data_IF_841498642699
#
_entry.id   IF_841498642699
#
_cell.length_a   1.000
_cell.length_b   1.000
_cell.length_c   1.000
_cell.angle_alpha   90.00
_cell.angle_beta   90.00
_cell.angle_gamma   90.00
#
_symmetry.space_group_name_H-M   'P 1'
#
loop_
_entity.id
_entity.type
_entity.pdbx_description
1 polymer ?
#
# COMPACT_ATOMS: atom_id res chain seq x y z
N UNK A 1 -53.64 40.24 -13.31
CA UNK A 1 -55.00 39.83 -13.90
C UNK A 1 -55.91 40.14 -13.98
N UNK A 2 -56.96 40.28 -12.10
CA UNK A 2 -57.82 41.29 -11.79
C UNK A 2 -58.28 42.70 -12.13
N UNK A 3 -57.06 43.54 -11.65
CA UNK A 3 -56.51 44.81 -12.25
C UNK A 3 -57.04 45.12 -14.00
N UNK A 4 -56.46 44.35 -14.64
CA UNK A 4 -57.03 44.35 -16.10
C UNK A 4 -58.74 43.76 -16.43
N UNK A 5 -58.62 42.83 -16.05
CA UNK A 5 -60.33 42.49 -16.10
C UNK A 5 -61.43 43.55 -15.66
N UNK A 6 -60.41 43.87 -14.90
CA UNK A 6 -61.69 45.31 -13.96
C UNK A 6 -61.32 46.36 -14.35
N UNK A 7 -60.63 47.23 -15.34
CA UNK A 7 -60.64 47.81 -16.06
C UNK A 7 -61.02 47.71 -17.14
N UNK A 8 -60.93 46.71 -17.87
CA UNK A 8 -61.78 46.29 -19.04
C UNK A 8 -63.74 46.83 -18.97
N UNK A 9 -63.63 45.55 -17.89
CA UNK A 9 -65.25 45.73 -17.49
C UNK A 9 -65.63 47.18 -17.16
N UNK A 10 -64.73 48.38 -16.41
CA UNK A 10 -65.17 49.79 -16.28
C UNK A 10 -64.91 50.35 -17.95
N UNK A 11 -64.56 49.86 -18.63
CA UNK A 11 -64.78 50.73 -19.99
C UNK A 11 -65.67 50.54 -20.48
N UNK A 12 -66.11 49.26 -20.73
CA UNK A 12 -67.16 48.60 -21.01
C UNK A 12 -68.40 48.98 -20.61
N UNK A 13 -68.33 49.57 -19.28
CA UNK A 13 -69.90 49.69 -18.72
C UNK A 13 -69.64 51.32 -18.60
N UNK A 14 -68.95 52.34 -19.38
CA UNK A 14 -68.44 53.61 -19.56
C UNK A 14 -69.34 53.59 -21.05
N UNK A 15 -69.13 52.70 -22.43
CA UNK A 15 -69.63 52.96 -23.73
C UNK A 15 -70.94 52.27 -23.25
N UNK A 16 -71.67 52.25 -22.11
CA UNK A 16 -72.90 51.29 -22.51
C UNK A 16 -73.79 52.55 -21.69
N UNK A 17 -73.11 53.40 -20.73
CA UNK A 17 -73.82 54.57 -20.61
C UNK A 17 -73.83 55.83 -21.76
N UNK A 18 -72.45 55.56 -22.07
CA UNK A 18 -72.94 56.65 -23.48
C UNK A 18 -73.60 56.52 -24.63
N UNK A 19 -74.16 55.12 -24.92
CA UNK A 19 -75.20 54.77 -25.56
C UNK A 19 -76.21 55.11 -25.03
N UNK A 20 -76.84 54.92 -23.75
CA UNK A 20 -77.73 55.62 -23.27
C UNK A 20 -78.07 56.93 -23.17
N UNK A 21 -77.21 57.71 -23.15
CA UNK A 21 -77.11 59.01 -23.22
C UNK A 21 -77.25 59.67 -24.47
N UNK A 22 -76.47 59.00 -25.58
CA UNK A 22 -76.97 59.35 -27.30
C UNK A 22 -78.81 58.88 -27.18
N UNK A 23 -79.34 57.68 -26.72
CA UNK A 23 -80.74 57.47 -26.91
C UNK A 23 -81.75 58.23 -26.62
N UNK A 24 -80.95 58.93 -25.20
CA UNK A 24 -82.04 60.06 -24.39
C UNK A 24 -81.62 61.31 -25.82
N UNK A 25 -80.92 61.64 -26.00
CA UNK A 25 -80.74 62.70 -26.73
C UNK A 25 -81.62 62.20 -27.95
N UNK A 26 -81.56 61.25 -28.56
CA UNK A 26 -82.52 61.68 -29.80
C UNK A 26 -83.71 61.79 -29.39
N UNK A 27 -84.12 60.85 -27.91
CA UNK A 27 -85.18 61.43 -27.91
C UNK A 27 -86.18 63.07 -27.66
N UNK A 28 -84.81 63.51 -26.66
CA UNK A 28 -85.62 65.17 -26.60
C UNK A 28 -85.47 65.60 -27.84
N UNK A 29 -84.22 65.22 -28.94
CA UNK A 29 -84.47 66.06 -30.69
C UNK A 29 -85.44 65.76 -30.91
N UNK A 30 -86.61 64.64 -31.00
CA UNK A 30 -87.87 64.00 -31.15
C UNK A 30 -88.75 64.68 -30.72
N UNK A 31 -88.81 65.13 -29.40
CA UNK A 31 -89.45 65.70 -28.71
C UNK A 31 -89.94 67.35 -29.30
N UNK A 32 -88.43 67.90 -29.39
CA UNK A 32 -88.23 68.99 -29.78
C UNK A 32 -88.87 69.46 -31.14
N UNK A 33 -88.75 68.32 -32.00
CA UNK A 33 -89.14 68.42 -33.40
C UNK A 33 -90.37 68.45 -33.43
N UNK A 34 -91.85 67.62 -32.66
CA UNK A 34 -92.59 67.20 -32.87
C UNK A 34 -93.53 68.43 -31.88
N UNK A 35 -93.04 69.14 -31.02
CA UNK A 35 -93.47 70.63 -30.22
C UNK A 35 -93.27 71.53 -31.43
N UNK A 36 -92.07 71.61 -32.17
CA UNK A 36 -91.82 72.77 -32.92
C UNK A 36 -92.74 72.67 -34.18
N UNK A 37 -93.57 71.24 -34.13
CA UNK A 37 -94.31 71.16 -35.43
C UNK A 37 -95.50 71.38 -35.33
N UNK A 38 -95.90 71.36 -33.91
CA UNK A 38 -97.03 71.90 -33.13
C UNK A 38 -97.24 73.20 -33.29
N UNK A 39 -96.55 73.78 -32.45
CA UNK A 39 -96.37 75.47 -32.73
C UNK A 39 -96.73 75.44 -34.35
N UNK A 40 -96.26 74.90 -35.27
CA UNK A 40 -97.11 75.47 -36.77
C UNK A 40 -98.30 75.65 -36.60
N UNK A 41 -98.54 74.54 -36.24
CA UNK A 41 -100.63 74.60 -36.56
C UNK A 41 -101.18 75.58 -35.54
N UNK A 42 -100.97 76.47 -34.76
CA UNK A 42 -101.99 76.45 -33.92
C UNK A 42 -101.72 78.73 -33.39
N UNK A 43 -100.62 79.14 -33.74
CA UNK A 43 -100.32 80.66 -33.92
C UNK A 43 -99.57 81.68 -34.46
N UNK A 44 -99.72 82.73 -34.88
CA UNK A 44 -98.83 83.40 -36.00
C UNK A 44 -97.67 83.81 -35.29
N UNK A 45 -96.84 83.14 -35.13
CA UNK A 45 -95.00 83.32 -35.15
C UNK A 45 -94.43 83.28 -35.80
N UNK A 46 -93.18 84.12 -35.60
CA UNK A 46 -92.62 84.64 -36.79
C UNK A 46 -92.08 83.56 -38.08
N UNK A 47 -92.38 83.09 -38.70
CA UNK A 47 -91.96 81.52 -40.12
C UNK A 47 -90.52 82.07 -39.74
N UNK A 48 -89.78 82.92 -39.94
CA UNK A 48 -88.28 83.19 -39.87
C UNK A 48 -87.74 82.65 -39.17
N UNK A 49 -88.04 82.62 -37.73
CA UNK A 49 -87.24 82.34 -36.35
C UNK A 49 -87.79 80.66 -36.24
N UNK A 50 -88.64 80.34 -36.66
CA UNK A 50 -89.26 78.58 -36.50
C UNK A 50 -88.22 77.90 -37.84
N UNK A 51 -88.00 79.00 -38.60
CA UNK A 51 -87.43 78.19 -40.27
C UNK A 51 -85.81 78.12 -40.01
N UNK A 52 -84.99 79.06 -38.76
CA UNK A 52 -84.18 79.12 -38.04
C UNK A 52 -83.68 77.93 -37.16
N UNK A 53 -84.34 77.81 -36.52
CA UNK A 53 -84.65 76.57 -35.53
C UNK A 53 -84.75 75.25 -36.08
N UNK A 54 -85.22 75.14 -37.48
CA UNK A 54 -85.37 73.50 -37.98
C UNK A 54 -83.64 73.47 -38.49
N UNK A 55 -83.14 74.83 -39.28
CA UNK A 55 -82.07 74.35 -39.67
C UNK A 55 -81.27 74.03 -38.74
N UNK A 56 -81.30 74.58 -37.31
CA UNK A 56 -80.24 74.35 -36.42
C UNK A 56 -80.64 72.87 -35.57
N UNK A 57 -82.03 72.40 -35.35
CA UNK A 57 -82.17 70.91 -35.00
C UNK A 57 -81.67 70.13 -36.16
N UNK A 58 -81.39 70.63 -37.48
CA UNK A 58 -80.95 69.36 -38.33
C UNK A 58 -79.55 69.58 -38.59
N UNK A 59 -78.84 70.72 -38.20
CA UNK A 59 -77.58 70.50 -37.87
C UNK A 59 -76.93 69.91 -36.91
N UNK A 60 -77.96 69.80 -35.66
CA UNK A 60 -76.82 69.25 -34.44
C UNK A 60 -77.47 67.79 -34.86
N UNK A 61 -78.69 66.90 -35.35
CA UNK A 61 -79.15 65.62 -36.04
C UNK A 61 -77.90 65.37 -36.88
N UNK A 62 -77.53 66.15 -37.80
CA UNK A 62 -76.22 65.46 -38.84
C UNK A 62 -75.08 65.35 -38.01
N UNK A 63 -74.69 66.36 -37.01
CA UNK A 63 -73.74 66.28 -35.68
C UNK A 63 -73.63 64.69 -34.84
N UNK A 64 -75.15 64.54 -34.56
CA UNK A 64 -75.31 63.78 -33.91
C UNK A 64 -75.34 62.32 -34.45
N UNK A 65 -75.65 62.36 -35.74
CA UNK A 65 -75.19 60.82 -36.72
C UNK A 65 -73.77 60.78 -36.83
N UNK A 66 -72.52 61.78 -37.13
CA UNK A 66 -71.67 62.08 -37.52
C UNK A 66 -71.04 61.55 -36.06
N UNK A 67 -70.93 61.64 -34.63
CA UNK A 67 -70.64 61.57 -33.81
C UNK A 67 -70.49 59.76 -33.74
N UNK A 68 -72.17 59.37 -33.70
CA UNK A 68 -72.63 58.04 -33.44
C UNK A 68 -71.86 57.12 -34.40
N UNK A 69 -71.45 57.37 -35.53
CA UNK A 69 -70.79 57.11 -36.97
C UNK A 69 -69.24 57.24 -36.21
N UNK A 70 -68.54 58.29 -35.87
CA UNK A 70 -67.53 58.47 -35.41
C UNK A 70 -67.28 57.04 -34.26
N UNK A 71 -68.06 57.31 -33.37
CA UNK A 71 -68.07 55.96 -31.94
C UNK A 71 -67.77 54.82 -32.52
N UNK A 72 -69.01 54.60 -33.47
CA UNK A 72 -69.21 52.83 -33.54
C UNK A 72 -68.22 52.78 -34.45
N UNK A 73 -67.00 53.65 -35.02
CA UNK A 73 -65.95 53.11 -35.52
C UNK A 73 -64.59 53.12 -34.42
N UNK A 74 -64.75 53.84 -33.86
CA UNK A 74 -63.60 53.93 -32.33
C UNK A 74 -64.01 52.83 -31.43
N UNK A 75 -65.17 52.49 -31.54
CA UNK A 75 -65.33 51.14 -30.96
C UNK A 75 -65.12 49.50 -31.73
N UNK A 76 -65.06 49.86 -33.03
CA UNK A 76 -64.44 48.86 -33.79
C UNK A 76 -62.95 48.49 -33.46
N UNK A 77 -62.37 49.48 -33.99
CA UNK A 77 -60.99 49.38 -33.55
C UNK A 77 -60.36 49.52 -31.89
N UNK A 78 -60.76 49.56 -31.17
CA UNK A 78 -60.77 48.85 -29.98
C UNK A 78 -61.19 47.65 -29.69
N UNK A 79 -61.88 46.92 -30.27
CA UNK A 79 -62.54 45.63 -30.27
C UNK A 79 -61.51 44.49 -31.20
N UNK A 80 -61.31 45.41 -32.16
CA UNK A 80 -59.64 45.09 -33.03
C UNK A 80 -58.33 44.54 -32.18
N UNK A 81 -58.52 45.74 -31.57
CA UNK A 81 -57.34 45.65 -30.35
C UNK A 81 -57.17 44.95 -29.37
N UNK A 82 -58.38 44.68 -28.55
CA UNK A 82 -58.49 43.94 -28.06
C UNK A 82 -58.55 42.74 -28.34
N UNK A 83 -58.91 42.44 -29.50
CA UNK A 83 -58.51 40.87 -29.99
C UNK A 83 -56.96 40.30 -30.09
N UNK A 84 -56.64 41.42 -31.02
CA UNK A 84 -54.88 41.74 -31.05
C UNK A 84 -53.87 41.21 -29.98
N UNK A 85 -54.41 41.48 -28.85
CA UNK A 85 -53.57 41.85 -27.57
C UNK A 85 -53.99 40.27 -26.61
N UNK A 86 -55.39 39.25 -26.94
CA UNK A 86 -55.63 38.48 -26.43
C UNK A 86 -54.67 37.16 -27.10
N UNK A 87 -54.75 37.56 -28.29
CA UNK A 87 -53.87 36.75 -29.37
C UNK A 87 -52.68 36.97 -28.65
N UNK A 88 -52.12 37.54 -28.79
CA UNK A 88 -50.30 38.22 -28.38
C UNK A 88 -50.06 37.87 -26.82
N UNK A 89 -50.98 38.02 -25.76
CA UNK A 89 -51.30 37.37 -24.36
C UNK A 89 -51.07 35.57 -24.18
N UNK A 90 -52.32 35.00 -25.22
CA UNK A 90 -51.75 33.15 -25.47
C UNK A 90 -50.76 32.86 -26.12
N UNK A 91 -50.18 33.54 -27.26
CA UNK A 91 -48.91 33.30 -27.53
C UNK A 91 -47.91 33.58 -26.64
N UNK A 92 -47.79 34.47 -25.72
CA UNK A 92 -46.79 35.04 -24.79
C UNK A 92 -46.95 33.83 -23.91
N UNK A 93 -48.21 33.23 -23.86
CA UNK A 93 -48.20 32.37 -22.51
C UNK A 93 -47.78 31.01 -23.34
N UNK A 94 -48.27 30.47 -23.82
CA UNK A 94 -47.63 29.29 -24.74
C UNK A 94 -45.72 29.50 -25.01
N UNK A 95 -44.73 30.07 -25.77
CA UNK A 95 -43.70 30.62 -25.37
C UNK A 95 -43.40 30.89 -23.93
N UNK A 96 -43.67 31.17 -22.76
CA UNK A 96 -43.50 30.63 -21.15
C UNK A 96 -43.54 29.19 -21.01
N UNK A 97 -44.50 28.31 -21.67
CA UNK A 97 -45.00 27.36 -21.17
C UNK A 97 -43.57 26.65 -21.51
N UNK A 98 -43.29 26.97 -23.40
CA UNK A 98 -42.26 25.92 -24.05
C UNK A 98 -40.60 26.54 -23.10
N UNK A 99 -40.71 27.52 -22.68
CA UNK A 99 -39.36 27.95 -22.17
C UNK A 99 -39.32 27.08 -20.88
N UNK A 100 -40.18 26.87 -20.13
CA UNK A 100 -40.16 26.14 -18.51
C UNK A 100 -39.85 24.43 -19.67
N UNK A 101 -40.94 24.37 -19.96
CA UNK A 101 -40.47 22.79 -20.28
C UNK A 101 -39.08 22.49 -20.92
N UNK A 102 -38.42 23.25 -22.13
CA UNK A 102 -37.69 23.03 -22.53
C UNK A 102 -36.07 23.37 -20.90
N UNK A 103 -36.46 24.04 -20.25
CA UNK A 103 -36.03 24.33 -18.83
C UNK A 103 -35.62 22.71 -17.95
N UNK A 104 -36.89 22.54 -17.91
CA UNK A 104 -36.59 20.90 -17.49
C UNK A 104 -36.23 19.79 -18.27
N UNK A 105 -36.74 19.90 -19.41
CA UNK A 105 -35.82 19.07 -20.40
C UNK A 105 -33.92 18.85 -20.14
N UNK A 106 -33.92 20.42 -20.37
CA UNK A 106 -32.24 20.53 -19.80
C UNK A 106 -31.39 19.99 -18.38
N UNK A 107 -32.32 20.05 -17.76
CA UNK A 107 -31.90 19.56 -16.54
C UNK A 107 -32.11 17.98 -16.66
N UNK A 108 -33.05 17.63 -17.36
CA UNK A 108 -33.07 16.19 -17.04
C UNK A 108 -31.83 15.47 -17.94
N UNK A 109 -31.61 16.51 -19.06
CA UNK A 109 -30.22 15.79 -19.67
C UNK A 109 -28.92 15.96 -19.12
N UNK A 110 -28.90 16.96 -17.96
CA UNK A 110 -27.97 16.94 -17.29
C UNK A 110 -27.61 15.95 -16.09
N UNK A 111 -28.79 15.87 -15.51
CA UNK A 111 -28.99 14.73 -14.74
C UNK A 111 -28.29 13.76 -15.22
N UNK A 112 -28.97 12.82 -16.43
CA UNK A 112 -28.24 11.73 -17.10
C UNK A 112 -26.99 11.88 -17.50
N UNK A 113 -26.25 12.51 -17.65
CA UNK A 113 -25.17 13.31 -18.12
C UNK A 113 -24.28 12.73 -16.65
N UNK A 114 -24.62 13.49 -16.09
CA UNK A 114 -24.08 13.34 -14.61
C UNK A 114 -23.96 12.09 -13.64
N UNK A 115 -25.34 11.22 -14.04
CA UNK A 115 -25.60 10.08 -13.34
C UNK A 115 -24.35 9.28 -14.37
N UNK A 116 -24.21 9.40 -16.07
CA UNK A 116 -23.52 8.47 -16.75
C UNK A 116 -21.79 9.06 -15.82
N UNK A 117 -21.31 10.48 -15.96
CA UNK A 117 -20.03 10.24 -15.26
C UNK A 117 -20.03 9.66 -13.84
N UNK A 118 -20.82 9.99 -13.12
CA UNK A 118 -20.79 9.04 -11.47
C UNK A 118 -20.46 7.64 -11.86
N UNK A 119 -21.59 6.86 -12.76
CA UNK A 119 -21.48 5.62 -12.69
C UNK A 119 -20.38 5.29 -13.39
N UNK A 120 -19.34 5.57 -14.48
CA UNK A 120 -18.27 6.00 -14.93
C UNK A 120 -16.69 5.90 -13.65
N UNK A 121 -16.83 7.22 -12.98
CA UNK A 121 -16.04 7.71 -12.12
C UNK A 121 -15.93 6.11 -10.93
N UNK A 122 -17.18 6.23 -10.26
CA UNK A 122 -17.43 4.93 -9.60
C UNK A 122 -16.63 3.46 -10.23
N UNK A 123 -16.87 2.96 -11.59
CA UNK A 123 -16.27 2.01 -11.80
C UNK A 123 -14.47 2.18 -12.43
N UNK A 124 -14.21 3.27 -12.16
CA UNK A 124 -12.76 3.81 -12.03
C UNK A 124 -12.35 3.15 -10.67
N UNK A 125 -12.80 4.19 -9.73
CA UNK A 125 -12.84 3.77 -8.01
C UNK A 125 -12.60 2.54 -7.49
N UNK A 126 -13.67 1.68 -8.16
CA UNK A 126 -13.88 0.27 -7.40
C UNK A 126 -12.62 -0.87 -8.46
N UNK A 127 -11.98 -0.57 -9.33
CA UNK A 127 -10.87 -1.00 -10.54
C UNK A 127 -9.78 -0.79 -9.18
N UNK A 128 -9.43 0.40 -8.87
CA UNK A 128 -8.33 1.82 -8.07
C UNK A 128 -8.58 0.66 -7.02
N UNK A 129 -9.50 0.48 -6.06
CA UNK A 129 -9.60 -0.35 -4.72
C UNK A 129 -9.41 -1.80 -4.87
N UNK A 130 -9.46 -2.35 -5.86
CA UNK A 130 -9.62 -3.89 -6.43
C UNK A 130 -7.69 -3.82 -6.32
N UNK A 131 -7.46 -2.94 -7.15
CA UNK A 131 -5.79 -3.08 -7.61
C UNK A 131 -5.13 -2.60 -6.55
N UNK A 132 -5.53 -1.44 -5.73
CA UNK A 132 -4.69 -1.44 -4.07
C UNK A 132 -4.72 -2.73 -2.85
N UNK A 133 -5.62 -3.47 -3.19
CA UNK A 133 -6.27 -4.41 -2.28
C UNK A 133 -5.30 -5.75 -2.73
N UNK A 134 -4.62 -5.92 -3.99
CA UNK A 134 -4.33 -7.02 -5.03
C UNK A 134 -2.52 -6.96 -4.44
N UNK A 135 -2.42 -5.15 -4.23
CA UNK A 135 -1.10 -4.77 -4.25
C UNK A 135 -1.01 -4.97 -2.67
N UNK A 136 -1.34 -4.68 -1.74
CA UNK A 136 -1.00 -4.55 -0.24
C UNK A 136 -0.81 -6.59 0.23
N UNK A 137 -1.66 -7.37 -0.31
CA UNK A 137 -1.82 -8.84 -0.26
C UNK A 137 -0.57 -9.11 -1.24
N UNK A 138 -0.38 -8.96 -2.01
CA UNK A 138 1.33 -9.29 -2.33
C UNK A 138 2.25 -8.42 -1.89
N UNK A 139 2.36 -7.40 -1.28
CA UNK A 139 3.29 -7.05 -0.09
C UNK A 139 2.98 -7.50 1.27
N UNK A 140 2.12 -8.28 1.82
CA UNK A 140 1.71 -8.88 3.04
C UNK A 140 2.97 -10.59 2.59
N UNK A 141 2.17 -10.92 1.36
CA UNK A 141 2.69 -12.27 0.62
C UNK A 141 4.28 -12.12 0.56
N UNK A 142 4.95 -11.14 0.45
CA UNK A 142 6.04 -10.84 0.55
C UNK A 142 7.16 -11.17 1.64
N UNK A 143 6.61 -10.23 2.00
CA UNK A 143 7.21 -9.80 3.15
C UNK A 143 7.24 -11.17 4.41
N UNK A 144 6.29 -11.55 4.56
CA UNK A 144 5.79 -13.11 5.08
C UNK A 144 7.07 -13.95 4.28
N UNK A 145 7.58 -14.49 3.42
CA UNK A 145 8.50 -14.65 2.34
C UNK A 145 10.36 -14.45 2.50
N UNK A 146 10.25 -13.12 2.97
CA UNK A 146 11.24 -12.57 3.37
C UNK A 146 11.63 -13.04 4.86
N UNK A 147 10.58 -12.83 5.76
CA UNK A 147 10.32 -13.81 7.14
C UNK A 147 11.13 -15.19 7.04
N UNK A 148 10.15 -15.93 6.01
CA UNK A 148 10.59 -17.55 5.78
C UNK A 148 12.33 -17.58 5.15
N UNK A 149 12.63 -16.57 4.35
CA UNK A 149 13.97 -16.46 4.04
C UNK A 149 14.85 -16.29 5.14
N UNK A 150 14.28 -15.54 6.15
CA UNK A 150 15.41 -15.14 7.27
C UNK A 150 15.41 -16.20 8.32
N UNK A 151 14.55 -16.86 8.29
CA UNK A 151 14.81 -17.86 9.45
C UNK A 151 15.51 -19.04 8.73
N UNK A 152 15.16 -19.22 7.20
CA UNK A 152 16.02 -20.30 6.66
C UNK A 152 17.44 -20.21 6.96
N UNK A 153 18.04 -18.45 6.51
CA UNK A 153 19.60 -18.63 6.70
C UNK A 153 19.84 -18.60 8.16
N UNK A 154 19.21 -18.87 8.93
CA UNK A 154 19.67 -18.73 10.98
C UNK A 154 19.43 -20.13 11.00
N UNK A 155 18.49 -20.49 10.07
CA UNK A 155 19.18 -22.06 10.60
C UNK A 155 19.92 -23.24 9.80
N UNK A 156 20.38 -22.53 8.58
CA UNK A 156 21.72 -22.74 7.64
C UNK A 156 23.03 -22.57 8.58
N UNK A 157 23.19 -20.79 9.13
CA UNK A 157 24.12 -21.09 9.49
C UNK A 157 24.83 -21.88 11.01
N UNK A 158 23.25 -21.89 11.93
CA UNK A 158 23.54 -23.01 12.72
C UNK A 158 23.79 -24.47 12.10
N UNK A 159 23.01 -24.99 11.42
CA UNK A 159 23.50 -26.29 10.78
C UNK A 159 25.12 -26.02 10.08
N UNK A 160 25.65 -25.02 9.81
CA UNK A 160 27.09 -25.36 9.41
C UNK A 160 28.50 -25.02 10.70
N UNK A 161 27.76 -24.57 11.62
CA UNK A 161 28.69 -24.42 12.80
C UNK A 161 28.41 -26.04 13.66
N UNK A 162 27.22 -26.80 13.65
CA UNK A 162 27.08 -27.87 14.23
C UNK A 162 27.96 -29.00 13.10
N UNK A 163 28.23 -28.81 12.25
CA UNK A 163 28.61 -29.48 10.86
C UNK A 163 30.31 -29.22 11.10
N UNK A 164 30.99 -27.76 11.58
CA UNK A 164 32.20 -27.94 11.77
C UNK A 164 32.74 -28.46 13.27
N UNK A 165 31.80 -28.65 14.61
CA UNK A 165 32.29 -29.31 15.56
C UNK A 165 31.83 -30.56 14.67
N UNK A 166 31.59 -31.15 14.49
CA UNK A 166 31.39 -32.56 13.96
C UNK A 166 32.53 -33.24 13.22
N UNK A 167 33.40 -32.21 12.57
CA UNK A 167 34.60 -32.53 12.15
C UNK A 167 35.98 -32.85 12.66
N UNK A 168 35.78 -31.47 13.70
CA UNK A 168 36.81 -31.06 15.05
C UNK A 168 36.35 -32.80 15.72
N UNK A 169 35.38 -33.11 16.51
CA UNK A 169 35.34 -33.97 17.32
C UNK A 169 35.60 -35.55 16.24
N UNK A 170 35.46 -35.36 14.69
CA UNK A 170 36.07 -36.45 14.12
C UNK A 170 37.45 -36.63 14.13
N UNK A 171 38.09 -35.56 13.94
CA UNK A 171 39.62 -35.38 13.73
C UNK A 171 40.10 -36.21 15.49
N UNK A 172 39.55 -35.23 16.20
CA UNK A 172 39.70 -36.12 17.49
C UNK A 172 39.47 -37.34 18.16
N UNK A 173 38.93 -38.28 17.30
CA UNK A 173 38.46 -39.79 17.48
C UNK A 173 39.38 -40.30 16.31
N UNK A 174 40.21 -39.54 15.83
CA UNK A 174 41.25 -40.20 15.01
C UNK A 174 42.38 -40.34 15.40
N UNK A 175 43.01 -38.89 16.24
CA UNK A 175 43.74 -38.85 17.29
C UNK A 175 44.21 -39.55 18.23
N UNK A 176 42.73 -39.91 18.83
CA UNK A 176 42.67 -41.04 20.20
C UNK A 176 42.71 -42.24 19.79
N UNK A 177 42.21 -42.46 18.45
CA UNK A 177 42.32 -43.76 17.94
C UNK A 177 44.10 -44.13 17.32
N UNK A 178 44.49 -43.28 16.48
CA UNK A 178 46.40 -43.07 16.48
C UNK A 178 46.95 -43.39 17.69
N UNK A 179 46.52 -42.82 18.63
CA UNK A 179 47.49 -42.76 19.87
C UNK A 179 47.53 -43.93 20.54
N UNK A 180 46.06 -44.53 20.45
CA UNK A 180 45.58 -45.99 21.31
C UNK A 180 46.32 -46.85 20.98
N UNK A 181 46.49 -46.99 19.32
CA UNK A 181 47.30 -48.05 18.55
C UNK A 181 48.87 -48.25 19.07
N UNK A 182 49.42 -46.86 19.08
CA UNK A 182 50.87 -46.80 18.96
C UNK A 182 51.02 -46.72 20.90
N UNK A 183 50.36 -46.70 21.61
CA UNK A 183 50.66 -47.16 23.02
C UNK A 183 50.44 -48.21 22.95
N UNK A 184 49.48 -48.97 22.56
CA UNK A 184 49.23 -50.61 22.08
C UNK A 184 50.56 -51.38 22.10
N UNK A 185 50.86 -50.47 20.60
CA UNK A 185 52.21 -51.35 19.92
C UNK A 185 53.48 -51.52 20.58
N UNK A 186 53.57 -50.38 21.30
CA UNK A 186 54.73 -49.87 22.23
C UNK A 186 54.67 -51.01 23.28
N UNK A 187 53.45 -51.10 24.15
CA UNK A 187 53.29 -52.19 24.97
C UNK A 187 53.34 -53.79 24.75
N UNK A 188 52.89 -53.90 23.19
CA UNK A 188 53.28 -55.20 22.66
C UNK A 188 54.89 -55.46 22.49
N UNK A 189 55.40 -54.75 22.27
CA UNK A 189 56.81 -54.29 21.96
C UNK A 189 57.76 -54.28 23.25
N UNK A 190 57.12 -54.14 24.35
CA UNK A 190 57.63 -53.74 25.47
C UNK A 190 57.54 -55.55 26.08
N UNK A 191 56.53 -56.00 25.49
CA UNK A 191 56.08 -57.33 26.79
C UNK A 191 56.90 -58.45 26.07
N UNK A 192 57.16 -58.08 24.51
CA UNK A 192 57.79 -59.38 24.01
C UNK A 192 59.49 -59.16 24.05
N UNK A 193 60.11 -58.12 24.80
CA UNK A 193 62.04 -57.43 24.68
C UNK A 193 61.68 -58.34 26.15
N UNK A 194 60.22 -58.24 27.21
CA UNK A 194 60.82 -58.15 28.53
C UNK A 194 60.53 -60.04 28.74
N UNK A 195 60.10 -60.43 27.46
CA UNK A 195 59.78 -62.10 27.72
C UNK A 195 61.28 -62.78 27.22
N UNK A 196 62.03 -61.85 26.27
CA UNK A 196 62.85 -62.26 25.40
C UNK A 196 63.90 -62.18 26.50
N UNK A 197 64.25 -61.38 27.34
CA UNK A 197 65.18 -61.30 28.29
C UNK A 197 64.81 -62.17 29.46
N UNK A 198 63.20 -62.68 29.69
CA UNK A 198 63.43 -63.61 31.15
C UNK A 198 64.03 -64.63 30.24
N UNK A 199 63.89 -64.78 28.88
CA UNK A 199 64.16 -66.67 28.92
C UNK A 199 66.11 -66.18 28.48
N UNK A 200 66.40 -65.25 27.92
CA UNK A 200 67.85 -65.22 28.10
C UNK A 200 68.41 -65.22 29.38
N UNK A 201 67.74 -64.88 30.73
CA UNK A 201 68.04 -64.85 32.27
C UNK A 201 68.18 -66.45 32.54
N UNK A 202 66.65 -66.85 32.21
CA UNK A 202 66.26 -68.75 32.27
C UNK A 202 68.27 -69.08 32.03
N UNK A 203 68.26 -68.83 30.41
CA UNK A 203 69.51 -69.69 29.73
C UNK A 203 70.69 -69.25 30.59
N UNK A 204 70.89 -68.25 30.75
CA UNK A 204 72.31 -67.83 31.37
C UNK A 204 72.45 -68.81 33.06
N UNK A 205 70.95 -68.64 33.61
CA UNK A 205 70.92 -69.34 34.76
C UNK A 205 71.15 -71.10 34.76
N UNK A 206 70.61 -71.33 33.76
CA UNK A 206 70.67 -73.10 33.38
C UNK A 206 72.14 -73.31 33.10
N UNK A 207 72.96 -72.13 31.85
CA UNK A 207 74.29 -72.39 32.17
C UNK A 207 75.37 -72.45 33.05
N UNK A 208 75.08 -71.11 33.97
CA UNK A 208 75.60 -70.86 35.34
C UNK A 208 75.34 -72.51 35.91
N UNK A 209 74.58 -73.00 36.51
CA UNK A 209 74.33 -73.93 37.14
C UNK A 209 74.82 -75.26 36.67
N UNK A 210 74.91 -75.49 35.46
CA UNK A 210 75.91 -75.88 34.84
C UNK A 210 77.59 -76.16 35.03
N UNK A 211 77.83 -74.93 34.98
CA UNK A 211 79.59 -74.67 35.43
C UNK A 211 79.62 -74.88 36.66
N UNK A 212 78.21 -74.59 37.77
CA UNK A 212 79.05 -75.09 39.48
C UNK A 212 78.67 -76.23 39.18
N UNK A 213 77.91 -77.44 38.73
CA UNK A 213 77.79 -78.48 38.35
C UNK A 213 79.28 -79.41 38.00
N UNK A 214 79.44 -78.91 37.38
CA UNK A 214 80.99 -79.27 36.54
C UNK A 214 82.18 -78.94 37.52
N UNK A 215 82.00 -77.61 37.92
CA UNK A 215 83.15 -77.46 38.99
C UNK A 215 83.18 -78.28 40.45
N UNK A 216 82.03 -78.88 40.88
CA UNK A 216 81.77 -79.35 41.60
C UNK A 216 82.38 -80.71 41.48
N UNK A 217 82.14 -81.21 40.42
CA UNK A 217 82.47 -82.36 39.90
C UNK A 217 83.88 -82.55 39.49
N UNK A 218 84.82 -81.42 38.88
CA UNK A 218 86.08 -81.50 38.89
C UNK A 218 86.94 -81.53 40.57
N UNK A 219 86.30 -80.29 41.07
CA UNK A 219 86.65 -80.61 42.53
C UNK A 219 86.97 -82.00 43.54
N UNK A 220 85.20 -82.73 43.03
CA UNK A 220 85.21 -84.11 43.16
C UNK A 220 86.09 -85.50 43.00
N UNK A 221 86.45 -85.01 41.40
CA UNK A 221 87.36 -85.54 40.98
C UNK A 221 89.14 -85.22 41.49
N UNK A 222 89.05 -84.08 41.66
CA UNK A 222 90.53 -83.70 42.03
C UNK A 222 90.72 -84.35 43.50
N UNK A 223 89.62 -84.31 44.16
CA UNK A 223 89.49 -84.72 45.55
C UNK A 223 90.11 -86.26 45.79
N UNK A 224 89.37 -87.47 44.61
CA UNK A 224 89.48 -88.78 44.35
C UNK A 224 90.66 -88.79 43.63
N UNK A 225 91.29 -87.93 43.21
CA UNK A 225 93.04 -87.94 42.49
C UNK A 225 93.87 -87.89 43.77
N UNK A 226 93.63 -87.09 44.68
CA UNK A 226 94.51 -87.20 45.94
C UNK A 226 94.29 -87.91 46.76
N UNK A 227 92.92 -89.02 47.09
CA UNK A 227 92.97 -89.88 47.97
C UNK A 227 93.58 -91.53 46.93
N UNK A 228 94.28 -91.19 45.88
CA UNK A 228 94.91 -92.45 45.27
C UNK A 228 95.86 -92.45 45.42
N UNK A 229 96.56 -91.40 46.22
CA UNK A 229 98.04 -91.35 46.67
C UNK A 229 98.44 -90.56 48.34
N UNK A 230 97.59 -91.01 48.81
CA UNK A 230 97.80 -90.77 50.36
C UNK A 230 96.94 -92.15 51.35
N UNK A 231 98.25 -92.21 52.44
CA UNK A 231 97.57 -93.47 53.63
C UNK A 231 96.70 -92.69 54.51
N UNK A 232 96.33 -93.24 55.66
CA UNK A 232 95.29 -92.78 56.64
C UNK A 232 95.47 -92.09 57.56
N UNK A 233 94.80 -90.77 58.22
CA UNK A 233 94.38 -90.42 59.93
C UNK A 233 93.49 -89.53 60.21
N UNK A 234 92.11 -89.85 60.39
CA UNK A 234 91.81 -89.81 62.00
C UNK A 234 91.48 -88.48 62.64
N UNK A 235 89.66 -88.36 63.37
CA UNK A 235 89.26 -87.24 63.56
C UNK A 235 89.49 -85.87 63.99
N UNK A 236 88.86 -84.49 64.29
CA UNK A 236 87.48 -84.64 65.18
C UNK A 236 86.98 -83.32 65.29
N UNK A 237 85.85 -83.44 65.92
CA UNK A 237 85.00 -82.51 66.36
C UNK A 237 84.64 -80.91 65.62
N UNK A 238 83.41 -80.38 65.89
CA UNK A 238 82.60 -79.04 65.40
C UNK A 238 82.49 -77.86 66.42
N UNK A 239 82.21 -76.75 65.53
CA UNK A 239 80.83 -76.50 66.42
C UNK A 239 80.25 -75.52 65.28
N UNK A 240 79.12 -75.05 65.46
CA UNK A 240 78.05 -74.39 64.94
C UNK A 240 77.89 -72.46 65.01
N UNK A 241 77.20 -72.08 64.42
CA UNK A 241 76.92 -71.12 63.84
C UNK A 241 75.77 -70.93 62.61
N UNK A 242 74.75 -70.43 62.04
CA UNK A 242 73.53 -69.76 63.37
C UNK A 242 73.25 -68.07 62.78
N UNK A 243 73.08 -67.68 61.49
CA UNK A 243 72.31 -66.86 61.40
C UNK A 243 72.41 -66.13 59.52
N UNK A 244 70.84 -65.92 59.48
CA UNK A 244 70.18 -65.42 59.89
C UNK A 244 68.73 -65.09 58.92
N UNK A 245 67.17 -65.58 59.62
CA UNK A 245 66.25 -65.08 58.08
C UNK A 245 65.47 -63.67 58.37
N UNK A 246 64.98 -64.25 56.67
CA UNK A 246 63.80 -62.87 56.93
C UNK A 246 64.01 -62.22 55.75
N UNK A 247 63.09 -61.72 54.69
CA UNK A 247 61.82 -61.95 54.47
C UNK A 247 60.90 -62.39 52.99
N UNK A 248 59.70 -63.07 53.04
CA UNK A 248 59.17 -62.69 51.67
C UNK A 248 57.83 -61.84 51.68
N UNK A 249 58.01 -61.20 50.46
CA UNK A 249 57.29 -60.07 50.15
C UNK A 249 56.65 -59.99 48.63
N UNK A 250 55.80 -60.53 48.37
CA UNK A 250 54.62 -60.40 47.44
C UNK A 250 52.99 -60.84 47.63
N UNK A 251 52.36 -60.03 47.45
CA UNK A 251 52.14 -58.79 46.16
C UNK A 251 50.58 -58.32 47.02
N UNK A 252 50.84 -57.22 46.17
CA UNK A 252 49.60 -55.95 46.35
C UNK A 252 49.58 -54.80 45.34
N UNK A 253 48.82 -54.11 44.34
CA UNK A 253 47.93 -54.25 44.30
C UNK A 253 46.85 -53.32 44.60
N UNK A 254 46.61 -52.02 44.18
CA UNK A 254 46.38 -50.67 44.27
C UNK A 254 46.45 -49.85 42.43
N UNK A 255 45.56 -50.36 41.71
CA UNK A 255 43.98 -50.09 41.20
C UNK A 255 44.27 -48.81 40.92
N UNK A 256 43.60 -47.98 39.66
CA UNK A 256 43.67 -46.83 39.06
C UNK A 256 42.10 -45.67 39.42
N UNK A 257 42.65 -44.72 40.21
CA UNK A 257 41.20 -43.60 40.13
C UNK A 257 41.52 -42.38 38.94
N UNK A 258 40.53 -42.64 38.27
CA UNK A 258 40.09 -41.47 37.69
C UNK A 258 38.15 -41.27 37.86
N UNK A 259 37.56 -39.94 37.44
CA UNK A 259 38.05 -38.61 37.38
C UNK A 259 37.22 -37.86 38.31
N UNK A 260 37.97 -36.42 38.59
CA UNK A 260 37.12 -35.59 38.90
C UNK A 260 37.39 -34.22 38.18
N UNK A 261 36.56 -33.23 37.83
CA UNK A 261 36.48 -32.49 37.00
C UNK A 261 36.34 -30.11 37.56
N UNK A 262 37.57 -30.18 37.37
CA UNK A 262 38.11 -28.33 37.26
C UNK A 262 38.52 -27.88 36.04
N UNK A 263 38.10 -26.52 35.28
CA UNK A 263 38.49 -25.48 34.88
C UNK A 263 38.01 -24.03 35.48
N UNK A 264 38.56 -23.09 35.06
CA UNK A 264 39.84 -23.01 34.21
C UNK A 264 40.30 -21.82 35.19
N UNK A 265 41.84 -21.35 34.08
CA UNK A 265 42.29 -20.11 34.12
C UNK A 265 43.81 -19.78 34.97
N UNK A 266 44.25 -19.46 33.87
CA UNK A 266 44.82 -17.95 33.71
C UNK A 266 46.18 -18.10 32.54
N UNK A 267 46.04 -16.43 32.22
CA UNK A 267 47.20 -16.25 30.71
C UNK A 267 48.66 -16.42 31.00
N UNK A 268 49.39 -16.47 30.14
CA UNK A 268 50.53 -15.73 29.92
C UNK A 268 49.95 -14.30 28.31
N UNK A 269 50.65 -13.77 28.23
CA UNK A 269 50.56 -12.72 27.52
C UNK A 269 51.05 -13.10 25.93
N UNK A 270 50.80 -12.77 24.38
CA UNK A 270 51.40 -12.63 23.37
C UNK A 270 52.87 -12.08 23.48
N UNK A 271 53.84 -12.68 22.33
CA UNK A 271 54.75 -11.87 21.89
C UNK A 271 54.21 -10.89 19.88
N UNK A 272 55.13 -10.37 19.67
CA UNK A 272 54.39 -9.41 18.16
C UNK A 272 54.97 -10.47 17.26
N UNK A 273 54.01 -10.38 16.31
CA UNK A 273 54.74 -10.68 14.62
C UNK A 273 54.34 -10.09 13.79
N UNK A 274 54.89 -9.00 12.90
CA UNK A 274 55.12 -8.85 11.56
C UNK A 274 53.55 -8.88 10.91
N UNK A 275 53.14 -7.27 10.88
CA UNK A 275 52.16 -6.44 9.66
C UNK A 275 52.58 -7.12 8.18
N UNK A 276 51.48 -7.90 7.87
CA UNK A 276 52.18 -7.49 6.14
C UNK A 276 50.36 -7.03 5.47
N UNK A 277 50.49 -6.32 4.55
CA UNK A 277 49.02 -5.34 4.31
C UNK A 277 48.28 -6.42 3.24
N UNK A 278 46.84 -6.28 3.74
CA UNK A 278 45.83 -7.39 2.92
C UNK A 278 45.57 -6.02 1.70
N UNK A 279 45.07 -6.00 0.49
CA UNK A 279 44.59 -5.50 -0.76
C UNK A 279 43.34 -4.10 -0.21
N UNK A 280 43.66 -2.98 0.08
CA UNK A 280 42.48 -2.04 -0.34
C UNK A 280 41.05 -2.53 -0.74
N UNK A 281 39.95 -2.78 0.20
CA UNK A 281 38.99 -2.71 -0.50
C UNK A 281 38.51 -1.50 -0.66
N UNK A 282 37.88 -1.31 -1.76
CA UNK A 282 37.43 0.26 -2.29
C UNK A 282 36.82 0.92 -1.21
N UNK A 283 36.34 1.97 -0.48
CA UNK A 283 35.51 2.82 -0.20
C UNK A 283 35.05 3.30 -0.86
N UNK A 284 33.95 2.53 -1.85
CA UNK A 284 32.79 3.63 -2.24
C UNK A 284 31.67 4.21 -1.55
N UNK A 285 32.21 5.26 -1.02
CA UNK A 285 31.40 6.19 -0.11
C UNK A 285 30.66 6.68 -1.06
N UNK A 286 29.78 6.26 -1.21
CA UNK A 286 28.55 6.63 -2.18
C UNK A 286 28.15 7.92 -1.14
N UNK A 287 27.95 9.44 -1.44
CA UNK A 287 27.00 9.79 -0.39
C UNK A 287 25.67 9.30 -0.65
N UNK A 288 25.04 9.27 0.89
CA UNK A 288 23.81 9.16 0.69
C UNK A 288 22.87 9.51 0.34
N UNK A 289 22.39 8.69 -0.78
CA UNK A 289 20.71 8.90 -1.89
C UNK A 289 19.94 9.16 -1.62
N UNK A 290 19.36 10.05 -0.66
CA UNK A 290 17.87 10.61 -0.71
C UNK A 290 17.40 9.63 -1.85
N UNK A 291 16.42 9.23 -1.98
CA UNK A 291 15.94 8.64 -3.35
C UNK A 291 15.03 9.61 -3.92
N UNK A 292 15.48 10.60 -4.66
CA UNK A 292 14.74 11.49 -5.40
C UNK A 292 13.82 10.92 -6.03
N UNK A 293 12.73 10.99 -5.16
CA UNK A 293 11.21 10.67 -5.63
C UNK A 293 10.25 11.43 -6.87
N UNK A 294 10.54 10.43 -8.02
CA UNK A 294 10.55 10.28 -9.25
C UNK A 294 8.83 11.34 -9.62
N UNK A 295 8.92 12.99 -9.20
CA UNK A 295 8.34 13.79 -9.05
C UNK A 295 8.14 13.71 -10.77
N UNK A 296 6.96 13.33 -11.34
CA UNK A 296 6.74 13.12 -12.98
C UNK A 296 6.94 14.75 -13.90
N UNK A 297 7.84 14.85 -14.42
CA UNK A 297 7.79 15.82 -15.63
C UNK A 297 6.74 16.77 -15.39
N UNK A 298 6.67 18.32 -15.11
CA UNK A 298 5.17 18.93 -15.08
C UNK A 298 4.65 18.38 -16.03
N UNK A 299 3.49 18.39 -16.35
CA UNK A 299 3.02 18.06 -17.82
C UNK A 299 2.60 19.52 -18.43
N UNK A 300 3.37 19.44 -19.31
CA UNK A 300 3.49 21.08 -20.71
C UNK A 300 2.85 20.37 -21.26
N UNK A 301 1.67 21.26 -21.50
CA UNK A 301 0.57 21.54 -23.02
C UNK A 301 1.28 22.39 -24.10
N UNK A 302 1.04 22.32 -25.54
CA UNK A 302 1.63 22.87 -26.55
C UNK A 302 1.15 23.56 -27.41
N UNK A 303 0.87 24.46 -27.85
CA UNK A 303 0.21 25.40 -28.65
C UNK A 303 0.38 24.76 -30.03
N UNK A 304 -1.02 24.21 -30.59
CA UNK A 304 -0.50 23.30 -32.48
C UNK A 304 -0.33 24.85 -33.18
N UNK A 305 -0.33 25.98 -33.08
CA UNK A 305 -0.02 26.66 -34.13
C UNK A 305 1.22 27.12 -34.01
N UNK A 306 1.82 27.46 -33.25
CA UNK A 306 3.19 28.08 -32.46
C UNK A 306 3.88 27.14 -32.34
N UNK A 307 3.47 26.50 -31.67
CA UNK A 307 4.34 25.22 -30.05
C UNK A 307 5.09 26.00 -29.33
N UNK A 308 4.42 27.14 -28.74
CA UNK A 308 4.45 27.31 -27.42
C UNK A 308 4.39 26.37 -25.93
N UNK A 309 5.02 26.54 -24.91
CA UNK A 309 4.27 25.33 -24.38
C UNK A 309 4.07 26.07 -22.45
N UNK A 310 3.01 25.70 -21.99
CA UNK A 310 2.14 26.12 -20.76
C UNK A 310 2.03 24.64 -19.77
N UNK A 311 2.29 25.60 -18.69
CA UNK A 311 2.03 24.70 -17.52
C UNK A 311 0.61 24.44 -16.73
N UNK A 312 -0.33 24.92 -17.35
CA UNK A 312 -1.72 24.99 -17.64
C UNK A 312 -2.45 24.76 -18.61
N UNK A 313 -3.54 24.22 -18.81
CA UNK A 313 -4.72 24.10 -19.52
C UNK A 313 -5.29 25.20 -20.08
N UNK A 314 -5.74 26.31 -18.53
CA UNK A 314 -6.19 27.72 -19.07
C UNK A 314 -5.66 28.71 -19.94
N UNK A 315 -4.18 28.39 -19.45
CA UNK A 315 -3.03 29.25 -20.03
C UNK A 315 -3.05 28.82 -21.75
N UNK A 316 -3.11 27.94 -22.03
CA UNK A 316 -2.76 27.17 -23.54
C UNK A 316 -4.17 27.65 -24.18
N UNK A 317 -5.86 27.49 -23.43
CA UNK A 317 -7.20 27.58 -23.74
C UNK A 317 -6.76 29.54 -24.60
N UNK A 318 -6.39 30.04 -23.56
CA UNK A 318 -6.64 31.82 -23.44
C UNK A 318 -5.60 32.22 -24.72
N UNK A 319 -4.48 31.18 -24.79
CA UNK A 319 -3.53 31.68 -25.74
C UNK A 319 -3.74 30.68 -27.27
N UNK A 320 -4.47 30.05 -27.42
CA UNK A 320 -5.17 29.42 -28.51
C UNK A 320 -6.45 30.10 -29.27
N UNK A 321 -6.96 30.77 -28.51
CA UNK A 321 -7.95 32.22 -28.84
C UNK A 321 -7.57 33.44 -29.46
N UNK A 322 -5.99 33.60 -29.04
CA UNK A 322 -5.43 34.56 -29.33
C UNK A 322 -4.41 34.57 -30.47
N UNK A 323 -3.84 33.29 -30.98
CA UNK A 323 -3.40 32.59 -31.94
C UNK A 323 -4.07 31.81 -33.32
N UNK A 324 -5.45 32.18 -33.12
CA UNK A 324 -6.03 31.35 -34.33
C UNK A 324 -6.72 32.82 -35.35
N UNK A 325 -6.14 34.07 -34.68
CA UNK A 325 -6.78 35.45 -35.07
C UNK A 325 -5.42 36.11 -35.87
#
# INVERSE_FOLDING_TARGET
>A
MRDCEETLGHISSCLDKESERFSSLDSWLQVASDSMNHWKVNQSVDVKTVNALKAEIEELRNLLIQEKASNEEKKKNLEEAEEKFRKLYSDYQMVVKELQNFHEEQKDKDRHNNAYFEVQARGFTEKIDSMTAQLINMEEALTQKEKEVAQMKETVEKCELEKEAVTILKAQVEVYQSDFNAEREARENLAGEKERLAEDLRHLQRRNQQLLDELEAYQQNQYEQMQKHAPPALVASAPIITSGWNTIATPGRAEPQRPTRSSPGRRPSPGPQQQNPLPAAEEDTQPFRVFDEEVPPPKRFFCPVCNMAFAQVSLLEYHVETCLE
#
